data_IF_856394761495
#
_entry.id   IF_856394761495
#
_cell.length_a   1.000
_cell.length_b   1.000
_cell.length_c   1.000
_cell.angle_alpha   90.00
_cell.angle_beta   90.00
_cell.angle_gamma   90.00
#
_symmetry.space_group_name_H-M   'P 1'
#
loop_
_entity.id
_entity.type
_entity.pdbx_description
1 polymer ?
#
# COMPACT_ATOMS: atom_id res chain seq x y z
N UNK A 1 -22.90 1.17 -2.28
CA UNK A 1 -21.94 1.17 -1.20
C UNK A 1 -21.50 -0.43 -0.66
N UNK A 2 -21.90 -1.43 -1.17
CA UNK A 2 -21.30 -2.44 -1.58
C UNK A 2 -19.68 -3.28 -1.64
N UNK A 3 -18.87 -2.42 -2.11
CA UNK A 3 -17.27 -2.28 -2.77
C UNK A 3 -16.71 -2.09 -1.38
N UNK A 4 -16.55 -1.67 -0.17
CA UNK A 4 -16.69 -1.81 1.37
C UNK A 4 -16.05 -2.79 1.82
N UNK A 5 -17.15 -4.02 1.65
CA UNK A 5 -16.60 -5.39 2.47
C UNK A 5 -15.34 -6.22 2.17
N UNK A 6 -15.66 -5.79 0.73
CA UNK A 6 -14.72 -7.30 -0.17
C UNK A 6 -13.52 -6.46 0.12
N UNK A 7 -13.06 -5.37 -0.04
CA UNK A 7 -11.44 -4.77 0.59
C UNK A 7 -11.23 -4.92 1.70
N UNK A 8 -12.08 -4.54 2.54
CA UNK A 8 -12.24 -4.91 4.28
C UNK A 8 -11.82 -6.37 4.59
N UNK A 9 -12.12 -7.10 4.31
CA UNK A 9 -11.87 -8.33 4.59
C UNK A 9 -10.15 -8.80 4.33
N UNK A 10 -9.75 -8.92 3.34
CA UNK A 10 -8.16 -8.95 2.92
C UNK A 10 -7.14 -8.04 3.05
N UNK A 11 -7.16 -6.75 3.73
CA UNK A 11 -6.18 -5.73 3.32
C UNK A 11 -6.37 -5.21 4.79
N UNK A 12 -7.24 -5.18 5.25
CA UNK A 12 -7.37 -4.61 6.61
C UNK A 12 -6.59 -5.47 8.03
N UNK A 13 -6.46 -6.88 7.72
CA UNK A 13 -6.11 -7.68 9.02
C UNK A 13 -4.21 -7.58 9.44
N UNK A 14 -4.26 -7.37 8.08
CA UNK A 14 -2.63 -6.93 7.95
C UNK A 14 -2.34 -5.37 7.89
N UNK A 15 -3.07 -4.21 7.38
CA UNK A 15 -2.59 -2.92 7.49
C UNK A 15 -2.79 -2.88 9.22
N UNK A 16 -3.97 -3.17 9.66
CA UNK A 16 -3.80 -3.01 11.03
C UNK A 16 -3.18 -3.68 12.61
N UNK A 17 -2.53 -5.23 11.96
CA UNK A 17 -1.33 -5.37 12.23
C UNK A 17 0.15 -4.82 12.28
N UNK A 18 0.25 -4.02 11.32
CA UNK A 18 1.28 -3.18 10.96
C UNK A 18 1.21 -1.75 11.84
N UNK A 19 -0.26 -1.05 11.72
CA UNK A 19 -0.08 -0.12 12.30
C UNK A 19 -0.17 0.01 13.98
N UNK A 20 -0.26 -1.12 14.92
CA UNK A 20 0.07 -1.40 15.94
C UNK A 20 2.02 -2.07 16.14
N UNK A 21 2.02 -2.56 15.35
CA UNK A 21 4.24 -2.88 15.08
C UNK A 21 4.70 -1.40 14.97
N UNK A 22 4.13 -0.33 14.31
CA UNK A 22 4.97 0.81 13.44
C UNK A 22 5.61 1.49 14.65
N UNK A 23 4.38 2.40 15.37
CA UNK A 23 4.89 3.51 16.42
C UNK A 23 3.44 4.03 17.24
N UNK A 24 4.07 4.77 18.50
CA UNK A 24 3.35 4.89 19.57
C UNK A 24 2.72 5.99 19.88
N UNK A 25 2.53 6.94 18.84
CA UNK A 25 2.30 8.54 19.33
C UNK A 25 1.65 9.50 18.27
N UNK A 26 1.04 8.98 17.33
CA UNK A 26 0.01 9.99 16.55
C UNK A 26 -1.33 9.13 15.64
N UNK A 27 -2.05 9.66 16.53
CA UNK A 27 -3.57 8.90 15.69
C UNK A 27 -3.86 9.47 14.39
N UNK A 28 -3.57 10.68 13.84
CA UNK A 28 -3.33 10.99 12.32
C UNK A 28 -2.39 10.40 11.88
N UNK A 29 -0.83 10.68 12.01
CA UNK A 29 -0.49 9.56 11.00
C UNK A 29 -1.06 8.50 10.40
N UNK A 30 -1.40 7.46 11.80
CA UNK A 30 -1.99 5.76 11.51
C UNK A 30 -3.20 6.14 10.43
N UNK A 31 -4.50 6.89 11.13
CA UNK A 31 -5.41 7.45 10.06
C UNK A 31 -4.98 7.53 8.65
N UNK A 32 -4.36 8.51 8.30
CA UNK A 32 -3.70 8.63 6.89
C UNK A 32 -3.01 7.68 6.38
N UNK A 33 -2.18 6.83 7.00
CA UNK A 33 -1.85 5.50 6.61
C UNK A 33 -2.69 4.61 5.96
N UNK A 34 -3.66 4.01 6.87
CA UNK A 34 -4.87 3.31 6.83
C UNK A 34 -5.65 3.59 6.02
N UNK A 35 -6.22 4.68 5.74
CA UNK A 35 -6.67 5.56 4.50
C UNK A 35 -6.01 5.27 3.17
N UNK A 36 -4.84 5.69 3.31
CA UNK A 36 -3.70 5.56 2.13
C UNK A 36 -3.79 4.00 1.55
N UNK A 37 -3.58 3.23 2.88
CA UNK A 37 -3.83 1.44 2.22
C UNK A 37 -5.11 1.04 1.83
N UNK A 38 -6.01 1.71 2.49
CA UNK A 38 -7.87 1.24 1.48
C UNK A 38 -7.67 1.62 -0.26
N UNK A 39 -7.15 3.05 -0.16
CA UNK A 39 -7.06 3.81 -1.50
C UNK A 39 -6.27 2.97 -2.32
N UNK A 40 -4.56 2.30 -2.31
CA UNK A 40 -4.03 1.71 -2.98
C UNK A 40 -4.97 0.29 -2.77
N UNK A 41 -5.46 -0.26 -2.10
CA UNK A 41 -6.18 -1.28 -1.91
C UNK A 41 -7.38 -1.85 -3.20
N UNK A 42 -7.84 0.02 -3.31
CA UNK A 42 -9.51 0.19 -4.21
C UNK A 42 -8.98 -0.13 -5.50
N UNK A 43 -7.66 0.91 -5.51
CA UNK A 43 -7.06 0.65 -6.77
C UNK A 43 -7.19 -0.42 -7.27
N UNK A 44 -5.71 -1.20 -6.87
CA UNK A 44 -5.26 -2.45 -7.01
C UNK A 44 -6.83 -3.19 -8.02
N UNK A 45 -7.89 -3.84 -6.63
CA UNK A 45 -8.75 -4.48 -6.78
C UNK A 45 -9.78 -3.99 -8.42
N UNK A 46 -9.65 -2.64 -8.93
CA UNK A 46 -10.38 -2.18 -9.78
C UNK A 46 -9.29 -2.65 -11.47
N UNK A 47 -7.83 -2.61 -11.23
CA UNK A 47 -7.17 -3.30 -12.59
C UNK A 47 -7.06 -4.73 -12.64
N UNK A 48 -7.04 -4.94 -13.67
CA UNK A 48 -6.93 -6.33 -14.19
C UNK A 48 -5.80 -7.14 -14.05
N UNK A 49 -4.49 -5.91 -14.33
CA UNK A 49 -3.08 -6.43 -13.88
C UNK A 49 -2.87 -7.31 -12.61
N UNK A 50 -4.18 -6.47 -11.25
CA UNK A 50 -3.31 -6.78 -9.99
C UNK A 50 -4.39 -8.07 -9.34
N UNK A 51 -5.65 -8.50 -10.67
CA UNK A 51 -6.10 -9.87 -10.52
C UNK A 51 -5.80 -11.21 -10.11
N UNK A 52 -4.28 -11.02 -10.90
CA UNK A 52 -3.48 -12.30 -11.43
C UNK A 52 -3.00 -12.63 -9.87
N UNK A 53 -2.25 -11.56 -8.87
CA UNK A 53 -1.89 -11.50 -8.12
C UNK A 53 -2.90 -12.63 -6.29
N UNK A 54 -2.24 -13.45 -6.16
CA UNK A 54 -2.81 -13.64 -4.74
C UNK A 54 -3.05 -12.08 -3.44
N UNK A 55 -4.30 -12.54 -2.80
CA UNK A 55 -4.55 -11.20 -2.36
C UNK A 55 -3.67 -10.96 -0.83
N UNK A 56 -2.95 -11.96 -0.55
CA UNK A 56 -1.94 -11.64 0.38
C UNK A 56 -0.61 -10.71 -0.09
N UNK A 57 -0.40 -10.96 -1.31
CA UNK A 57 0.77 -10.59 -2.05
C UNK A 57 0.05 -9.01 -2.25
N UNK A 58 -1.01 -8.87 -2.65
CA UNK A 58 -1.60 -7.19 -2.76
C UNK A 58 -1.43 -6.40 -1.99
N UNK A 59 -1.81 -7.28 -0.24
CA UNK A 59 -2.31 -6.74 0.62
C UNK A 59 -0.16 -6.28 1.35
N UNK A 60 0.40 -7.09 0.93
CA UNK A 60 1.46 -7.32 1.56
C UNK A 60 2.38 -5.61 0.45
N UNK A 61 1.94 -5.68 -0.93
CA UNK A 61 2.65 -4.75 -2.22
C UNK A 61 2.01 -3.09 -1.09
N UNK A 62 0.53 -2.99 -0.93
CA UNK A 62 -0.31 -2.30 -0.83
C UNK A 62 0.65 -1.53 0.88
N UNK A 63 1.30 -2.47 1.51
CA UNK A 63 1.53 -1.62 3.01
C UNK A 63 3.14 -1.23 2.94
N UNK A 64 3.88 -1.93 2.15
CA UNK A 64 5.23 -1.21 1.50
C UNK A 64 4.95 -0.15 0.53
N UNK A 65 4.24 0.07 -0.07
CA UNK A 65 4.20 0.91 -1.09
C UNK A 65 3.53 2.70 0.09
N UNK A 66 2.56 2.33 0.82
CA UNK A 66 2.33 3.07 1.59
C UNK A 66 2.82 3.59 2.68
N UNK A 67 3.91 2.82 3.12
CA UNK A 67 5.48 2.80 3.42
C UNK A 67 6.43 3.93 3.41
N UNK A 68 6.23 3.22 1.98
CA UNK A 68 7.15 4.37 1.06
C UNK A 68 7.00 5.66 0.61
N UNK A 69 5.61 6.26 0.74
CA UNK A 69 5.12 7.30 0.32
C UNK A 69 4.90 7.71 1.57
N UNK A 70 4.60 7.21 2.80
CA UNK A 70 4.87 8.66 3.80
C UNK A 70 6.41 8.64 4.58
N UNK A 71 7.29 7.55 4.42
CA UNK A 71 8.40 8.11 4.71
C UNK A 71 9.59 7.36 3.76
N UNK A 72 9.45 7.71 2.94
CA UNK A 72 10.40 7.58 1.78
C UNK A 72 12.07 7.57 1.88
N UNK A 73 12.44 8.05 3.00
CA UNK A 73 13.71 8.17 3.41
C UNK A 73 13.87 6.43 4.28
N UNK A 74 13.08 6.43 4.63
CA UNK A 74 12.98 5.06 5.96
C UNK A 74 12.84 4.08 4.75
N UNK A 75 13.62 2.88 5.26
CA UNK A 75 13.31 1.07 4.50
C UNK A 75 11.67 0.71 4.30
N UNK A 76 11.21 0.52 3.21
CA UNK A 76 9.74 0.45 3.73
C UNK A 76 9.39 -0.90 4.12
N UNK A 77 10.31 -1.86 4.20
CA UNK A 77 10.68 -3.61 4.09
C UNK A 77 11.35 -3.33 5.73
N UNK A 78 10.25 -4.46 6.16
CA UNK A 78 11.67 -4.84 8.12
C UNK A 78 11.24 -6.67 7.95
N UNK A 79 12.16 -6.65 9.08
CA UNK A 79 12.37 -8.10 9.68
C UNK A 79 11.10 -8.50 10.14
N UNK A 80 9.86 -7.76 10.49
CA UNK A 80 8.52 -7.94 10.84
C UNK A 80 7.37 -8.38 9.94
N UNK A 81 7.97 -7.15 8.72
CA UNK A 81 6.50 -7.64 8.08
C UNK A 81 7.03 -8.91 7.07
N UNK A 82 8.46 -9.06 6.90
CA UNK A 82 8.37 -10.75 6.54
C UNK A 82 8.27 -11.88 7.45
N UNK A 83 8.12 -11.85 8.41
CA UNK A 83 7.38 -12.84 9.79
C UNK A 83 6.42 -12.71 9.37
N UNK A 84 5.53 -11.45 9.04
CA UNK A 84 3.88 -12.22 9.27
C UNK A 84 3.39 -12.27 7.83
N UNK A 85 4.09 -12.14 6.49
CA UNK A 85 4.01 -12.20 5.05
C UNK A 85 4.39 -13.36 4.59
N UNK A 86 5.51 -13.84 5.05
CA UNK A 86 6.58 -14.48 4.31
C UNK A 86 6.89 -14.21 2.85
N UNK A 87 6.64 -12.95 2.76
CA UNK A 87 7.33 -12.36 1.58
C UNK A 87 8.49 -11.37 1.46
N UNK A 88 9.27 -12.07 0.46
CA UNK A 88 10.39 -10.93 0.31
C UNK A 88 9.94 -10.04 -0.62
N UNK A 89 10.85 -8.42 -0.72
CA UNK A 89 9.90 -7.32 -1.17
C UNK A 89 10.54 -7.91 -2.89
N UNK A 90 11.81 -8.86 -3.25
CA UNK A 90 11.45 -9.26 -4.98
C UNK A 90 10.27 -9.57 -5.10
N UNK A 91 9.73 -10.37 -4.32
CA UNK A 91 8.48 -11.30 -4.71
C UNK A 91 7.57 -10.17 -5.13
N UNK A 92 7.31 -9.19 -4.21
CA UNK A 92 6.58 -7.91 -4.46
C UNK A 92 6.64 -7.19 -5.75
N UNK A 93 7.48 -6.78 -6.31
CA UNK A 93 8.19 -6.04 -6.80
C UNK A 93 7.39 -5.43 -8.26
N UNK A 94 6.58 -6.73 -8.40
CA UNK A 94 5.58 -6.45 -9.91
C UNK A 94 4.36 -5.87 -9.43
N UNK A 95 4.01 -6.60 -8.65
CA UNK A 95 2.16 -5.82 -7.74
C UNK A 95 2.68 -4.21 -7.00
N UNK A 96 3.90 -3.88 -6.76
CA UNK A 96 3.93 -3.02 -6.11
C UNK A 96 4.06 -1.88 -7.31
N UNK A 97 4.90 -2.56 -8.35
CA UNK A 97 5.30 -1.17 -9.39
C UNK A 97 3.54 -1.22 -10.45
N UNK A 98 2.84 -2.07 -10.35
CA UNK A 98 1.61 -1.55 -10.89
C UNK A 98 0.89 -1.39 -10.43
N UNK A 99 0.55 -1.46 -8.81
CA UNK A 99 -0.01 -0.36 -7.93
C UNK A 99 0.68 1.35 -8.00
N UNK A 100 1.59 1.12 -8.36
CA UNK A 100 2.33 2.32 -8.31
C UNK A 100 1.97 3.18 -9.38
N UNK A 101 1.97 2.65 -10.49
CA UNK A 101 1.67 3.17 -12.16
C UNK A 101 -0.22 3.35 -12.00
N UNK A 102 -0.57 2.89 -11.05
CA UNK A 102 -2.34 3.13 -10.86
C UNK A 102 -2.05 4.54 -9.65
N UNK A 103 -1.84 4.29 -9.27
CA UNK A 103 -1.37 5.43 -8.00
C UNK A 103 -1.19 6.88 -8.65
N UNK A 104 0.21 7.07 -10.09
CA UNK A 104 0.01 8.24 -10.82
C UNK A 104 -1.07 8.30 -12.11
N UNK A 105 -2.03 7.48 -11.97
CA UNK A 105 -2.71 7.15 -13.55
C UNK A 105 -1.75 6.91 -14.81
N UNK A 106 -0.75 6.74 -14.72
CA UNK A 106 0.13 6.37 -16.03
C UNK A 106 -0.78 4.94 -16.36
N UNK A 107 -1.34 4.46 -15.61
CA UNK A 107 -2.60 3.57 -16.11
C UNK A 107 -4.03 3.83 -15.07
N UNK A 108 -5.14 3.07 -15.37
CA UNK A 108 -6.48 3.21 -15.16
C UNK A 108 -7.01 4.29 -14.80
N UNK A 109 -6.90 5.53 -16.30
CA UNK A 109 -7.43 6.53 -16.25
C UNK A 109 -9.22 6.89 -15.78
N UNK A 110 -9.74 5.56 -15.84
CA UNK A 110 -11.08 5.37 -15.48
C UNK A 110 -11.70 5.54 -13.93
N UNK A 111 -10.10 5.03 -13.40
CA UNK A 111 -10.59 5.08 -11.99
C UNK A 111 -11.01 6.26 -11.47
N UNK A 112 -11.47 7.43 -12.00
CA UNK A 112 -11.78 8.74 -11.33
C UNK A 112 -12.90 8.91 -10.21
N UNK A 113 -14.03 8.00 -9.58
CA UNK A 113 -15.16 8.05 -8.81
C UNK A 113 -13.57 7.76 -7.64
N UNK A 114 -13.36 6.88 -7.47
CA UNK A 114 -12.31 6.64 -6.66
C UNK A 114 -11.30 7.61 -6.07
N UNK A 115 -10.52 8.17 -6.77
CA UNK A 115 -9.82 9.31 -6.60
C UNK A 115 -10.42 10.11 -5.52
N UNK A 116 -11.67 10.82 -6.67
CA UNK A 116 -12.56 11.65 -6.18
C UNK A 116 -13.47 11.71 -4.88
N UNK A 117 -13.74 10.10 -4.51
CA UNK A 117 -13.42 9.76 -3.12
C UNK A 117 -12.76 9.79 -2.30
N UNK A 118 -11.44 9.56 -2.22
CA UNK A 118 -9.88 9.35 -1.49
C UNK A 118 -9.60 11.07 -1.51
N UNK A 119 -9.88 11.81 -2.14
CA UNK A 119 -9.90 14.02 -1.92
C UNK A 119 -10.38 14.27 -1.25
N UNK A 120 -11.03 13.47 -0.67
CA UNK A 120 -12.26 14.23 0.21
C UNK A 120 -11.43 14.56 1.99
N UNK A 121 -11.47 15.52 2.64
CA UNK A 121 -11.37 15.75 3.59
C UNK A 121 -11.52 14.17 4.99
N UNK A 122 -12.37 13.80 4.78
CA UNK A 122 -13.17 12.42 5.61
C UNK A 122 -11.93 11.49 5.63
N UNK A 123 -11.15 11.24 4.30
CA UNK A 123 -10.08 10.48 4.39
C UNK A 123 -8.96 11.34 4.09
N UNK A 124 -8.36 11.92 5.12
CA UNK A 124 -7.37 12.90 4.71
C UNK A 124 -6.96 13.28 3.52
N UNK A 125 -7.30 13.49 2.34
CA UNK A 125 -7.00 13.80 1.44
C UNK A 125 -5.77 12.70 0.72
N UNK A 126 -5.72 11.65 1.07
CA UNK A 126 -4.74 10.43 0.51
C UNK A 126 -4.23 10.54 -0.99
N UNK A 127 -5.74 10.55 -1.69
CA UNK A 127 -5.13 10.80 -3.25
C UNK A 127 -4.06 12.15 -3.61
N UNK A 128 -4.42 12.85 -2.84
CA UNK A 128 -3.41 13.99 -2.79
C UNK A 128 -1.81 13.91 -2.32
N UNK A 129 -1.43 12.01 -1.55
CA UNK A 129 -0.04 12.60 -0.79
C UNK A 129 0.88 12.67 -1.80
N UNK A 130 2.11 13.18 -1.80
CA UNK A 130 3.24 13.42 -2.36
C UNK A 130 4.28 11.87 -2.48
N UNK A 131 4.05 11.37 -3.32
CA UNK A 131 5.06 10.03 -3.52
C UNK A 131 6.09 10.71 -4.96
N UNK A 132 7.30 9.83 -4.12
CA UNK A 132 8.85 9.56 -5.29
C UNK A 132 7.90 9.13 -6.82
N UNK A 133 8.36 9.53 -8.13
CA UNK A 133 7.75 8.97 -9.51
C UNK A 133 8.73 7.65 -9.94
N UNK A 134 9.26 7.74 -8.79
CA UNK A 134 10.64 6.04 -8.91
C UNK A 134 10.37 5.27 -7.86
N UNK A 135 10.83 4.45 -7.29
CA UNK A 135 10.58 3.20 -6.24
C UNK A 135 11.95 2.92 -6.31
N UNK A 136 13.34 3.10 -5.71
CA UNK A 136 14.29 2.92 -5.97
C UNK A 136 14.78 1.12 -6.10
N UNK A 137 15.48 0.64 -6.95
CA UNK A 137 15.65 -0.66 -6.71
C UNK A 137 16.24 -1.35 -5.31
N UNK A 138 16.95 -0.61 -4.91
CA UNK A 138 17.49 -1.19 -3.60
C UNK A 138 16.52 -1.76 -2.55
N UNK A 139 15.57 -0.85 -2.39
CA UNK A 139 14.29 -1.31 -1.20
C UNK A 139 14.01 -2.79 -1.96
N UNK A 140 13.89 -3.50 -3.40
CA UNK A 140 13.70 -4.65 -3.39
C UNK A 140 15.01 -5.61 -3.00
N UNK A 141 16.07 -5.05 -3.06
CA UNK A 141 17.00 -6.42 -2.35
C UNK A 141 17.43 -6.65 -1.28
N UNK A 142 16.61 -6.62 -0.35
CA UNK A 142 16.36 -6.66 1.21
C UNK A 142 16.78 -8.03 1.38
N UNK A 143 17.92 -8.42 1.75
CA UNK A 143 18.39 -9.78 2.83
C UNK A 143 17.86 -10.10 3.50
N UNK A 144 16.95 -10.92 4.29
CA UNK A 144 16.92 -11.33 5.45
C UNK A 144 18.22 -11.60 6.61
N UNK A 145 19.46 -11.11 5.88
CA UNK A 145 20.64 -11.13 6.35
C UNK A 145 20.94 -10.09 7.09
N UNK A 146 20.04 -9.28 8.12
CA UNK A 146 21.30 -8.62 8.86
C UNK A 146 20.44 -9.13 11.06
N UNK A 147 21.19 -9.38 11.63
CA UNK A 147 21.03 -9.87 13.19
C UNK A 147 20.87 -9.19 14.10
#
# INVERSE_FOLDING_TARGET
MKFWHVSSLYVLPICRRFSKVGQESNDTSNLQFEFLCYYLAELSLLDYNCIKFLPSLVAASVVFLARFMLSPMTHPWNSALYQLTRYEPADLKECILNIHDLYFSRRGASLKAVREKYKQHKFKCVALTPSPPEIPLYFFEFRVADP
#
